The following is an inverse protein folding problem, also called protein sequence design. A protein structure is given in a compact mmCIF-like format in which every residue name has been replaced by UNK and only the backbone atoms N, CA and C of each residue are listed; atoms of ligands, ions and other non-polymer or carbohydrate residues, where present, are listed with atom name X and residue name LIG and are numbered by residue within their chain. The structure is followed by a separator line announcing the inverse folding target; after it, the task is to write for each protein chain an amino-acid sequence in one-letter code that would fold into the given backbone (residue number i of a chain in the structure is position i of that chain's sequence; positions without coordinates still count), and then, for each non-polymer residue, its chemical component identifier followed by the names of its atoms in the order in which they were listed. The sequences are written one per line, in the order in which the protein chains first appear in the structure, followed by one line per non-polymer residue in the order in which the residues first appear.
data_IF_324977267952
#
_entry.id   IF_324977267952
#
_cell.length_a   1.000
_cell.length_b   1.000
_cell.length_c   1.000
_cell.angle_alpha   90.00
_cell.angle_beta   90.00
_cell.angle_gamma   90.00
#
_symmetry.space_group_name_H-M   'P 1'
#
loop_
_entity.id
_entity.type
_entity.pdbx_description
1 polymer ?
#
# COMPACT_ATOMS: atom_id res chain seq x y z
N UNK A 1 -3.60 -17.27 12.49
CA UNK A 1 -4.05 -16.68 11.33
C UNK A 1 -2.71 -15.97 10.50
N UNK A 2 -3.02 -16.56 8.99
CA UNK A 2 -1.92 -16.72 7.94
C UNK A 2 -1.91 -14.76 7.45
N UNK A 3 -0.62 -14.56 7.02
CA UNK A 3 -0.52 -12.94 6.67
C UNK A 3 -1.16 -13.18 5.16
N UNK A 4 -2.29 -12.07 4.90
CA UNK A 4 -2.27 -11.92 3.30
C UNK A 4 -2.60 -11.06 2.99
N UNK A 5 -2.74 -11.21 1.67
CA UNK A 5 -2.60 -9.27 0.65
C UNK A 5 -3.58 -8.91 1.12
N UNK A 6 -4.84 -9.26 1.22
CA UNK A 6 -6.10 -8.71 1.69
C UNK A 6 -5.96 -7.39 3.09
N UNK A 7 -5.36 -8.27 4.07
CA UNK A 7 -4.87 -7.86 4.67
C UNK A 7 -4.08 -6.77 5.06
N UNK A 8 -3.21 -6.52 4.20
CA UNK A 8 -1.78 -5.99 4.30
C UNK A 8 -2.58 -4.64 3.03
N UNK A 9 -3.87 -4.85 2.37
CA UNK A 9 -4.41 -3.80 1.79
C UNK A 9 -4.76 -2.94 2.27
N UNK A 10 -5.87 -3.45 3.31
CA UNK A 10 -6.65 -2.90 4.23
C UNK A 10 -5.83 -2.02 5.11
N UNK A 11 -4.53 -2.58 6.10
CA UNK A 11 -3.85 -1.76 6.49
C UNK A 11 -2.85 -0.49 6.04
N UNK A 12 -3.26 -0.61 4.67
CA UNK A 12 -2.54 0.24 3.86
C UNK A 12 -3.37 1.32 3.40
N UNK A 13 -4.81 0.99 3.55
CA UNK A 13 -5.77 1.98 3.11
C UNK A 13 -5.99 2.57 3.82
N UNK A 14 -5.40 2.75 5.11
CA UNK A 14 -5.71 3.56 6.63
C UNK A 14 -4.67 4.44 6.58
N UNK A 15 -3.63 4.57 5.49
CA UNK A 15 -2.69 5.66 5.45
C UNK A 15 -2.93 6.41 3.77
N UNK A 16 -3.16 7.68 4.49
CA UNK A 16 -3.64 8.88 4.32
C UNK A 16 -2.11 9.63 3.26
N UNK A 17 -2.26 9.72 2.21
CA UNK A 17 -1.59 10.97 1.47
C UNK A 17 -1.99 12.55 1.49
N UNK A 18 -1.58 13.62 2.83
CA UNK A 18 -2.06 14.72 3.28
C UNK A 18 -2.23 15.97 2.07
N UNK A 19 -1.53 15.30 1.26
CA UNK A 19 -1.51 15.84 -0.17
C UNK A 19 -2.67 15.81 -1.45
N UNK A 20 -3.21 14.92 -0.97
CA UNK A 20 -4.13 14.53 -2.00
C UNK A 20 -5.08 14.25 -0.69
N UNK A 21 -5.54 13.70 0.25
CA UNK A 21 -6.30 13.70 1.38
C UNK A 21 -7.10 12.28 1.03
N UNK A 22 -6.32 11.35 0.10
CA UNK A 22 -6.86 10.18 -0.21
C UNK A 22 -5.40 8.75 0.53
N UNK A 23 -6.67 7.39 0.23
CA UNK A 23 -5.38 6.62 0.80
C UNK A 23 -4.69 6.24 -0.43
N UNK A 24 -3.14 5.82 0.66
CA UNK A 24 -2.15 5.17 -0.90
C UNK A 24 -2.42 3.80 -1.83
N UNK A 25 -3.28 3.12 -1.53
CA UNK A 25 -4.27 2.45 -2.14
C UNK A 25 -5.20 2.96 -3.70
N UNK A 26 -6.12 3.80 -3.09
CA UNK A 26 -7.00 4.43 -4.27
C UNK A 26 -6.13 5.29 -5.17
N UNK A 27 -5.15 6.22 -4.55
CA UNK A 27 -4.74 7.04 -5.04
C UNK A 27 -3.11 5.79 -6.46
N UNK A 28 -3.29 3.93 -5.82
CA UNK A 28 -2.37 3.42 -6.70
C UNK A 28 -1.22 3.81 -6.58
N UNK A 29 -0.67 3.99 -5.36
CA UNK A 29 0.46 3.93 -5.69
C UNK A 29 1.40 2.75 -4.53
N UNK A 30 0.63 1.75 -4.26
CA UNK A 30 1.08 0.60 -4.09
C UNK A 30 1.32 -0.44 -5.80
N UNK A 31 2.06 -0.25 -5.98
CA UNK A 31 2.52 -1.40 -7.57
C UNK A 31 2.74 -2.76 -7.23
N UNK A 32 3.39 -2.86 -6.01
CA UNK A 32 3.31 -4.51 -5.67
C UNK A 32 3.31 -4.47 -4.13
N UNK A 33 3.06 -5.83 -3.69
CA UNK A 33 2.66 -6.94 -2.27
C UNK A 33 3.46 -7.83 -2.36
N UNK A 34 4.62 -8.29 -1.81
CA UNK A 34 4.72 -9.67 -1.44
C UNK A 34 5.21 -10.16 -0.32
N UNK A 35 4.53 -11.69 -0.13
CA UNK A 35 4.42 -11.87 1.71
C UNK A 35 5.42 -12.87 1.14
N UNK A 36 6.86 -13.54 2.49
CA UNK A 36 7.31 -14.26 2.71
C UNK A 36 7.21 -14.32 3.74
N UNK A 37 6.72 -15.73 4.22
CA UNK A 37 6.42 -16.38 5.80
C UNK A 37 5.98 -14.76 6.27
N UNK A 38 6.75 -14.40 7.24
CA UNK A 38 6.74 -13.16 8.19
C UNK A 38 7.00 -11.89 7.77
N UNK A 39 7.42 -11.96 6.46
CA UNK A 39 8.55 -10.70 6.20
C UNK A 39 7.30 -10.17 4.94
N UNK A 40 7.17 -8.92 4.96
CA UNK A 40 6.23 -7.99 3.89
C UNK A 40 7.18 -7.15 2.71
N UNK A 41 7.27 -7.50 1.83
CA UNK A 41 8.34 -6.34 0.95
C UNK A 41 7.21 -5.46 0.25
N UNK A 42 6.41 -4.26 0.32
CA UNK A 42 6.32 -3.31 -0.64
C UNK A 42 7.16 -2.42 -1.36
N UNK A 43 6.46 -2.22 -2.97
CA UNK A 43 6.83 -1.42 -3.87
C UNK A 43 5.71 -0.23 -3.63
N UNK A 44 6.07 1.25 -3.91
CA UNK A 44 6.01 2.46 -3.88
C UNK A 44 5.66 3.00 -4.99
N UNK A 45 5.19 3.68 -5.62
CA UNK A 45 5.55 4.35 -6.81
C UNK A 45 4.77 6.32 -6.87
N UNK A 46 5.65 6.86 -6.82
CA UNK A 46 5.41 8.57 -5.92
C UNK A 46 4.87 8.77 -7.41
N UNK A 47 3.70 9.40 -8.83
CA UNK A 47 4.00 10.03 -9.58
C UNK A 47 4.68 11.59 -9.46
N UNK A 48 5.74 11.99 -10.34
CA UNK A 48 5.73 13.14 -10.65
C UNK A 48 4.24 14.41 -10.31
N UNK A 49 4.29 15.36 -9.50
CA UNK A 49 3.19 15.98 -9.32
C UNK A 49 3.32 16.69 -10.70
N UNK A 50 1.90 16.79 -10.77
CA UNK A 50 1.79 18.26 -12.05
C UNK A 50 1.28 19.14 -11.63
#
# INVERSE_FOLDING_TARGET
MALTEDRIREALAAVTDPSQNRNVIELGLVTSIKISDSNVGIIMEVPAHR
#
